data_IF_554044332967
#
_entry.id   IF_554044332967
#
_cell.length_a   1.000
_cell.length_b   1.000
_cell.length_c   1.000
_cell.angle_alpha   90.00
_cell.angle_beta   90.00
_cell.angle_gamma   90.00
#
_symmetry.space_group_name_H-M   'P 1'
#
loop_
_entity.id
_entity.type
_entity.pdbx_description
1 polymer ?
#
# COMPACT_ATOMS: atom_id res chain seq x y z
N UNK A 1 14.14 33.43 26.26
CA UNK A 1 13.36 32.56 26.45
C UNK A 1 11.52 32.37 26.24
N UNK A 2 11.75 33.84 26.23
CA UNK A 2 10.05 34.10 26.64
C UNK A 2 9.04 33.84 25.60
N UNK A 3 9.35 32.64 24.31
CA UNK A 3 8.21 31.82 23.55
C UNK A 3 7.78 30.15 23.38
N UNK A 4 9.08 29.80 23.99
CA UNK A 4 9.56 28.25 23.62
C UNK A 4 8.61 27.68 24.23
N UNK A 5 7.40 28.21 24.88
CA UNK A 5 6.06 27.21 25.48
C UNK A 5 5.16 27.13 23.92
N UNK A 6 5.42 28.55 23.99
CA UNK A 6 3.98 28.46 21.95
C UNK A 6 4.90 27.80 20.99
N UNK A 7 5.94 28.17 21.03
CA UNK A 7 7.04 26.87 19.76
C UNK A 7 6.32 25.37 20.17
N UNK A 8 6.60 25.29 20.91
CA UNK A 8 6.42 23.88 21.84
C UNK A 8 4.73 23.18 20.83
N UNK A 9 4.02 24.25 21.63
CA UNK A 9 2.24 24.15 21.29
C UNK A 9 2.12 24.11 20.10
N UNK A 10 2.96 25.16 19.09
CA UNK A 10 2.69 24.95 17.67
C UNK A 10 3.17 24.14 17.29
N UNK A 11 4.12 23.30 17.64
CA UNK A 11 5.79 21.94 17.23
C UNK A 11 4.06 20.54 17.79
N UNK A 12 3.87 21.11 18.64
CA UNK A 12 2.45 19.34 19.04
C UNK A 12 1.66 19.45 18.23
N UNK A 13 0.99 20.73 17.97
CA UNK A 13 0.19 20.73 16.70
C UNK A 13 0.02 20.28 15.48
N UNK A 14 1.41 20.26 14.71
CA UNK A 14 1.79 20.13 13.60
C UNK A 14 2.32 18.43 13.28
N UNK A 15 2.72 18.26 14.65
CA UNK A 15 3.56 16.63 15.05
C UNK A 15 1.87 15.84 14.87
N UNK A 16 1.00 16.90 15.73
CA UNK A 16 -0.82 15.71 15.94
C UNK A 16 -1.35 15.78 14.51
N UNK A 17 -1.47 16.41 13.27
CA UNK A 17 -1.28 16.42 12.33
C UNK A 17 -1.02 15.85 11.16
N UNK A 18 0.22 15.66 11.13
CA UNK A 18 1.25 14.44 10.26
C UNK A 18 0.55 13.42 11.12
N UNK A 19 0.65 12.73 12.17
CA UNK A 19 0.22 11.19 12.92
C UNK A 19 -1.01 11.21 12.71
N UNK A 20 -2.15 12.20 12.64
CA UNK A 20 -3.46 11.73 12.04
C UNK A 20 -4.32 12.13 10.75
N UNK A 21 -2.84 12.37 9.80
CA UNK A 21 -2.68 12.37 8.35
C UNK A 21 -2.37 10.66 7.54
N UNK A 22 -1.25 10.42 8.51
CA UNK A 22 -0.55 8.96 8.33
C UNK A 22 -2.22 8.07 8.89
N UNK A 23 -2.62 8.26 9.49
CA UNK A 23 -3.43 7.31 10.08
C UNK A 23 -4.77 7.41 9.49
N UNK A 24 -5.12 8.56 9.12
CA UNK A 24 -6.09 8.71 7.99
C UNK A 24 -6.01 8.12 6.53
N UNK A 25 -4.83 8.26 6.06
CA UNK A 25 -4.06 7.81 4.72
C UNK A 25 -4.72 6.07 5.06
N UNK A 26 -3.72 5.50 6.07
CA UNK A 26 -4.02 4.19 6.26
C UNK A 26 -5.11 3.80 6.03
N UNK A 27 -5.97 4.16 6.52
CA UNK A 27 -7.49 3.26 6.95
C UNK A 27 -8.52 3.68 6.19
N UNK A 28 -8.26 5.26 5.52
CA UNK A 28 -9.35 5.43 4.58
C UNK A 28 -9.08 5.51 2.70
N UNK A 29 -7.70 6.27 3.11
CA UNK A 29 -7.31 6.85 2.20
C UNK A 29 -6.13 5.70 0.97
N UNK A 30 -6.03 4.84 1.36
CA UNK A 30 -4.98 3.91 0.21
C UNK A 30 -5.51 3.24 -0.79
N UNK A 31 -6.21 2.97 -0.97
CA UNK A 31 -7.79 2.40 -1.50
C UNK A 31 -8.50 3.15 -2.73
N UNK A 32 -8.22 4.70 -2.38
CA UNK A 32 -9.23 5.91 -2.87
C UNK A 32 -8.62 5.86 -4.23
N UNK A 33 -8.94 6.68 -5.39
CA UNK A 33 -8.20 7.46 -6.52
C UNK A 33 -7.15 8.40 -6.42
N UNK A 34 -5.87 8.02 -7.42
CA UNK A 34 -4.79 8.97 -6.67
C UNK A 34 -5.32 10.60 -6.67
N UNK A 35 -6.44 10.81 -7.79
CA UNK A 35 -6.32 12.40 -7.68
C UNK A 35 -6.66 12.99 -5.98
N UNK A 36 -7.62 11.90 -5.53
CA UNK A 36 -8.46 11.60 -4.14
C UNK A 36 -7.25 12.11 -3.40
N UNK A 37 -6.48 11.30 -2.87
CA UNK A 37 -5.11 11.01 -2.07
C UNK A 37 -4.63 12.37 -2.07
N UNK A 38 -4.07 13.09 -3.58
CA UNK A 38 -3.20 14.22 -3.57
C UNK A 38 -4.03 15.55 -3.24
N UNK A 39 -5.39 15.80 -3.51
CA UNK A 39 -6.34 16.52 -2.95
C UNK A 39 -6.60 16.45 -1.42
N UNK A 40 -7.05 15.42 -1.09
CA UNK A 40 -6.37 15.48 0.85
C UNK A 40 -5.42 16.05 1.15
N UNK A 41 -4.45 15.01 0.49
CA UNK A 41 -3.04 15.47 1.45
C UNK A 41 -3.33 17.37 1.17
N UNK A 42 -3.36 17.85 0.11
CA UNK A 42 -3.25 19.36 0.04
C UNK A 42 -3.93 20.39 1.20
N UNK A 43 -5.86 19.65 1.21
CA UNK A 43 -6.38 20.17 2.13
C UNK A 43 -5.64 19.97 3.60
N UNK A 44 -5.03 18.85 4.15
CA UNK A 44 -4.59 18.48 5.24
C UNK A 44 -3.46 19.79 5.55
N UNK A 45 -2.53 19.72 4.39
CA UNK A 45 -1.41 20.35 4.40
C UNK A 45 -1.67 22.25 5.02
N UNK A 46 -3.26 22.57 4.11
CA UNK A 46 -3.38 23.61 4.64
C UNK A 46 -3.98 24.02 6.03
N UNK A 47 -5.02 22.83 6.35
CA UNK A 47 -5.29 23.15 7.29
C UNK A 47 -4.36 22.92 8.34
N UNK A 48 -3.31 22.27 8.17
CA UNK A 48 -1.67 22.32 8.95
C UNK A 48 -1.08 23.55 9.54
N UNK A 49 -1.07 24.34 8.24
CA UNK A 49 -0.59 25.46 8.21
C UNK A 49 -1.86 26.68 8.66
N UNK A 50 -3.08 26.65 8.90
CA UNK A 50 -3.96 27.47 9.15
C UNK A 50 -3.84 27.16 10.97
N UNK A 51 -4.02 25.88 11.50
CA UNK A 51 -3.89 25.48 12.76
C UNK A 51 -2.55 26.35 13.50
N UNK A 52 -1.45 26.02 12.58
CA UNK A 52 -0.12 26.67 12.87
C UNK A 52 -0.21 28.55 13.37
N UNK A 53 -1.27 29.15 12.78
CA UNK A 53 -1.64 30.32 12.56
C UNK A 53 -2.29 30.65 14.11
N UNK A 54 -3.56 29.89 14.25
CA UNK A 54 -3.72 29.79 15.44
C UNK A 54 -3.47 29.66 16.57
N UNK A 55 -2.20 28.61 16.73
CA UNK A 55 -1.67 28.76 18.22
C UNK A 55 -0.42 28.93 18.03
N UNK A 56 -0.15 29.92 16.81
CA UNK A 56 0.72 30.69 17.13
C UNK A 56 1.30 31.81 17.98
N UNK A 57 2.71 32.61 18.20
CA UNK A 57 2.84 33.44 18.97
C UNK A 57 2.20 34.68 19.01
N UNK A 58 1.53 35.04 18.99
CA UNK A 58 0.45 36.98 18.89
C UNK A 58 1.88 37.76 19.24
N UNK A 59 2.52 38.62 18.38
CA UNK A 59 3.60 39.47 18.97
C UNK A 59 3.23 40.76 19.14
N UNK A 60 1.70 40.88 18.96
CA UNK A 60 0.71 42.33 19.09
C UNK A 60 -0.64 41.72 17.97
N UNK A 61 -1.39 42.30 17.87
CA UNK A 61 -2.95 42.07 17.30
C UNK A 61 -2.52 41.62 16.02
N UNK A 62 -1.74 42.02 15.10
CA UNK A 62 -1.77 41.42 14.15
C UNK A 62 -0.15 40.95 13.23
N UNK A 63 0.23 40.55 14.34
CA UNK A 63 1.61 40.00 14.35
C UNK A 63 1.43 38.44 14.44
N UNK A 64 1.42 37.53 13.89
CA UNK A 64 1.33 36.36 14.49
C UNK A 64 2.44 35.79 13.81
N UNK A 65 3.44 34.65 14.92
CA UNK A 65 4.83 34.01 14.26
C UNK A 65 4.46 32.58 14.68
N UNK A 66 4.79 31.76 13.72
CA UNK A 66 4.29 30.31 13.85
C UNK A 66 4.82 29.76 12.97
N UNK A 67 4.67 28.17 12.81
CA UNK A 67 5.54 26.96 11.66
C UNK A 67 4.56 26.92 10.31
N UNK A 68 3.49 27.93 10.32
CA UNK A 68 2.80 28.00 8.90
C UNK A 68 3.15 27.36 7.45
N UNK A 69 4.83 27.58 7.58
CA UNK A 69 5.67 27.59 6.11
C UNK A 69 6.20 26.14 6.62
N UNK A 70 5.86 25.22 7.11
CA UNK A 70 6.61 23.84 7.68
C UNK A 70 6.11 22.94 6.16
N UNK A 71 4.36 22.86 6.47
CA UNK A 71 3.66 22.04 4.98
C UNK A 71 3.85 21.93 4.01
N UNK A 72 4.51 23.62 3.41
CA UNK A 72 5.16 23.98 2.36
C UNK A 72 6.49 23.04 2.22
N UNK A 73 7.10 22.62 3.21
CA UNK A 73 8.49 22.44 3.44
C UNK A 73 8.31 21.31 3.23
N UNK A 74 7.28 20.34 3.83
CA UNK A 74 7.24 18.88 3.46
C UNK A 74 6.77 18.78 2.25
N UNK A 75 5.90 19.75 1.55
CA UNK A 75 5.22 19.32 0.47
C UNK A 75 6.47 19.67 -0.77
N UNK A 76 7.66 20.12 -0.96
CA UNK A 76 8.98 21.02 -1.42
C UNK A 76 9.42 19.23 -1.40
N UNK A 77 9.71 18.67 -0.46
CA UNK A 77 10.13 17.19 -0.21
C UNK A 77 9.95 15.77 -0.65
N UNK A 78 8.32 15.53 -0.30
CA UNK A 78 7.56 14.99 -0.61
C UNK A 78 6.64 14.46 -1.80
N UNK A 79 6.41 15.75 -2.70
CA UNK A 79 4.65 15.68 -3.49
C UNK A 79 5.57 15.22 -5.11
N UNK A 80 4.93 14.97 -5.79
CA UNK A 80 5.03 13.80 -7.22
C UNK A 80 4.88 15.44 -7.63
N UNK A 81 4.12 16.61 -7.84
CA UNK A 81 3.44 17.35 -8.74
C UNK A 81 3.93 18.65 -7.87
N UNK A 82 5.01 19.28 -8.73
CA UNK A 82 5.87 20.88 -7.62
C UNK A 82 4.19 21.53 -8.04
N UNK A 83 3.10 21.87 -8.86
CA UNK A 83 2.03 22.81 -8.75
C UNK A 83 1.25 22.23 -7.04
N UNK A 84 1.64 21.38 -6.80
CA UNK A 84 0.49 21.23 -5.67
C UNK A 84 1.58 22.27 -4.34
N UNK A 85 2.86 22.23 -4.60
CA UNK A 85 3.45 23.50 -3.49
C UNK A 85 2.52 24.51 -3.60
N UNK A 86 2.79 25.28 -4.42
CA UNK A 86 2.05 26.51 -5.24
C UNK A 86 0.73 26.83 -4.27
N UNK A 87 0.09 25.56 -4.80
CA UNK A 87 -1.42 25.22 -4.16
C UNK A 87 -1.63 25.33 -2.34
N UNK A 88 -1.18 24.83 -1.90
CA UNK A 88 -0.84 24.87 -0.35
C UNK A 88 -0.55 25.92 -0.15
N UNK A 89 0.56 27.09 -0.58
CA UNK A 89 0.96 27.94 -0.45
C UNK A 89 0.02 29.18 -0.28
N UNK A 90 -0.77 29.11 -1.32
CA UNK A 90 -2.06 29.79 -2.06
C UNK A 90 -2.89 29.85 -0.66
N UNK A 91 -3.02 28.47 -0.35
CA UNK A 91 -4.59 28.29 0.56
C UNK A 91 -3.72 28.03 1.96
N UNK A 92 -2.58 28.85 2.41
CA UNK A 92 -2.45 28.81 3.56
C UNK A 92 -2.18 30.15 3.74
N UNK A 93 -2.02 31.10 2.53
CA UNK A 93 -2.03 32.51 2.68
C UNK A 93 -3.20 32.90 2.53
N UNK A 94 -4.01 32.81 1.86
CA UNK A 94 -5.52 32.89 2.18
C UNK A 94 -6.18 32.62 3.45
N UNK A 95 -6.35 31.57 4.54
CA UNK A 95 -6.46 31.25 5.35
C UNK A 95 -5.59 32.20 6.23
N UNK A 96 -4.42 33.09 6.18
CA UNK A 96 -3.66 33.79 6.85
C UNK A 96 -4.98 35.24 7.22
N UNK A 97 -6.09 35.35 6.29
CA UNK A 97 -6.88 36.70 6.27
C UNK A 97 -8.26 36.34 7.20
N UNK A 98 -8.49 34.89 7.54
CA UNK A 98 -9.63 34.80 8.74
C UNK A 98 -8.92 35.45 9.88
N UNK A 99 -7.56 35.50 10.28
CA UNK A 99 -6.76 36.39 11.34
C UNK A 99 -6.81 37.85 11.09
N UNK A 100 -7.48 38.82 10.47
CA UNK A 100 -7.97 39.51 10.25
C UNK A 100 -7.03 40.30 8.99
N UNK A 101 -7.22 41.37 8.21
CA UNK A 101 -6.39 42.22 7.43
C UNK A 101 -5.42 42.86 7.79
N UNK A 102 -4.44 42.93 7.09
CA UNK A 102 -3.60 44.13 7.60
C UNK A 102 -2.05 44.03 7.23
N UNK A 103 -1.54 44.97 7.35
CA UNK A 103 0.09 44.89 6.60
C UNK A 103 0.47 43.23 7.13
N UNK A 104 0.77 43.16 7.91
CA UNK A 104 1.37 42.17 8.34
C UNK A 104 0.84 40.58 7.61
N UNK A 105 -0.79 40.32 7.45
CA UNK A 105 -1.46 39.75 7.18
C UNK A 105 -1.02 39.33 5.62
N UNK A 106 -0.97 40.05 4.29
CA UNK A 106 -0.31 40.51 3.34
C UNK A 106 0.95 40.49 3.41
N UNK A 107 1.69 40.65 4.31
CA UNK A 107 3.15 40.04 4.29
C UNK A 107 3.23 39.04 4.51
N UNK A 108 2.67 38.02 5.09
CA UNK A 108 2.37 36.59 5.66
C UNK A 108 2.41 36.04 4.62
N UNK A 109 1.08 36.35 3.45
CA UNK A 109 0.73 35.93 2.28
C UNK A 109 2.23 36.25 1.24
N UNK A 110 2.34 36.93 0.90
CA UNK A 110 3.19 37.18 0.14
C UNK A 110 4.68 36.11 0.52
N UNK A 111 5.35 36.31 1.65
CA UNK A 111 6.19 35.38 2.34
C UNK A 111 6.00 33.66 1.37
N UNK A 112 4.67 33.14 1.99
CA UNK A 112 4.50 31.66 1.82
C UNK A 112 4.23 31.56 0.35
N UNK A 113 3.71 32.61 -0.69
CA UNK A 113 3.89 32.52 -1.69
C UNK A 113 5.17 32.57 -2.53
N UNK A 114 5.97 33.45 -2.39
CA UNK A 114 7.73 33.41 -2.40
C UNK A 114 8.55 31.64 -1.91
N UNK A 115 8.02 31.54 -0.75
CA UNK A 115 8.27 30.11 -0.47
C UNK A 115 8.22 28.96 -1.13
N UNK A 116 6.71 29.10 -2.35
CA UNK A 116 6.01 28.55 -2.66
C UNK A 116 6.79 27.76 -4.10
N UNK A 117 7.10 29.19 -3.95
CA UNK A 117 8.15 29.15 -5.62
C UNK A 117 9.67 28.50 -5.81
N UNK A 118 10.08 29.06 -4.30
CA UNK A 118 11.38 28.63 -4.52
C UNK A 118 11.60 27.27 -4.29
N UNK A 119 10.64 26.71 -3.63
CA UNK A 119 9.97 25.45 -2.82
C UNK A 119 9.68 24.83 -4.24
N UNK A 120 9.03 25.30 -5.28
CA UNK A 120 9.43 24.35 -6.58
C UNK A 120 10.74 24.50 -7.27
N UNK A 121 11.16 25.47 -7.40
CA UNK A 121 12.52 25.59 -7.98
C UNK A 121 13.40 24.68 -7.07
N UNK A 122 13.69 24.31 -5.70
CA UNK A 122 14.28 23.72 -4.97
C UNK A 122 13.84 21.92 -5.53
N UNK A 123 12.71 21.86 -5.61
CA UNK A 123 12.11 20.22 -5.81
C UNK A 123 12.67 19.69 -7.26
N UNK A 124 12.55 20.91 -8.08
CA UNK A 124 13.35 20.76 -9.73
C UNK A 124 14.72 20.28 -9.41
N UNK A 125 15.59 20.99 -8.81
CA UNK A 125 16.78 20.91 -8.84
C UNK A 125 17.52 19.81 -7.93
N UNK A 126 16.72 19.46 -6.85
CA UNK A 126 16.99 18.59 -6.07
C UNK A 126 16.21 16.83 -6.55
N UNK A 127 15.87 17.03 -7.40
CA UNK A 127 15.03 15.65 -7.69
C UNK A 127 15.41 14.52 -7.88
N UNK A 128 17.12 14.06 -8.25
CA UNK A 128 18.08 13.39 -8.01
C UNK A 128 18.70 12.95 -7.40
N UNK A 129 18.67 13.84 -6.00
CA UNK A 129 19.59 14.15 -5.09
C UNK A 129 19.41 12.83 -3.64
N UNK A 130 20.10 12.64 -2.84
CA UNK A 130 20.07 11.42 -2.14
C UNK A 130 18.95 12.58 -1.13
N UNK A 131 17.98 11.39 -0.22
CA UNK A 131 17.09 12.38 0.60
C UNK A 131 17.45 13.09 1.70
N UNK A 132 18.42 12.36 2.36
CA UNK A 132 19.23 13.04 3.50
C UNK A 132 19.98 14.58 2.96
N UNK A 133 20.87 14.48 1.66
CA UNK A 133 21.00 16.28 1.46
C UNK A 133 19.84 16.68 0.97
N UNK A 134 18.93 16.29 0.55
CA UNK A 134 17.94 17.36 -0.23
C UNK A 134 16.99 17.55 1.04
N UNK A 135 17.18 17.11 2.02
CA UNK A 135 16.07 17.26 3.36
C UNK A 135 17.16 18.66 3.83
N UNK A 136 18.23 18.48 4.11
CA UNK A 136 18.93 19.37 4.70
C UNK A 136 19.13 20.85 3.89
N UNK A 137 19.08 20.43 2.64
CA UNK A 137 19.17 21.46 1.43
C UNK A 137 17.92 22.29 1.44
N UNK A 138 16.82 21.86 1.58
CA UNK A 138 15.42 22.43 1.53
C UNK A 138 15.03 23.09 2.99
N UNK A 139 15.66 22.47 4.38
CA UNK A 139 15.37 22.84 5.48
C UNK A 139 16.07 24.33 5.66
N UNK A 140 17.77 23.98 4.59
CA UNK A 140 18.43 25.70 5.11
C UNK A 140 17.65 26.45 4.44
N UNK A 141 17.71 26.34 3.23
CA UNK A 141 17.37 27.23 2.19
C UNK A 141 15.84 28.14 2.41
N UNK A 142 14.99 27.22 2.74
CA UNK A 142 13.63 27.51 2.91
C UNK A 142 13.21 28.29 4.34
N UNK A 143 13.76 27.88 5.44
CA UNK A 143 14.02 28.19 6.40
C UNK A 143 14.62 30.08 6.01
N UNK A 144 15.69 30.37 5.40
CA UNK A 144 16.60 31.47 5.18
C UNK A 144 15.95 32.31 4.27
N UNK A 145 15.04 31.93 3.80
CA UNK A 145 14.39 32.18 2.47
C UNK A 145 13.08 32.91 3.75
N UNK A 146 12.28 31.92 4.11
CA UNK A 146 11.35 32.64 5.34
C UNK A 146 11.54 33.92 6.28
N UNK A 147 12.83 33.35 6.22
CA UNK A 147 13.56 34.55 7.89
C UNK A 147 14.04 35.75 6.64
N UNK A 148 14.76 36.08 5.85
CA UNK A 148 14.81 37.49 4.40
C UNK A 148 13.45 38.14 4.46
N UNK A 149 12.58 36.80 3.97
CA UNK A 149 11.40 37.93 3.68
C UNK A 149 10.75 38.31 4.37
N UNK A 150 10.13 38.12 5.69
CA UNK A 150 9.95 38.86 7.29
C UNK A 150 11.00 39.75 7.38
N UNK A 151 11.88 39.62 7.16
CA UNK A 151 13.02 41.07 7.35
C UNK A 151 12.66 42.27 6.01
N UNK A 152 12.53 41.70 4.95
CA UNK A 152 12.70 42.59 3.92
C UNK A 152 11.22 43.19 3.63
N UNK A 153 10.11 42.66 4.06
CA UNK A 153 8.45 43.16 4.37
C UNK A 153 8.44 44.07 5.18
N UNK A 154 9.14 44.19 5.83
CA UNK A 154 9.16 45.95 7.16
C UNK A 154 8.34 45.80 7.69
N UNK A 155 7.46 44.39 8.55
CA UNK A 155 6.44 44.27 9.54
C UNK A 155 6.85 45.20 10.67
N UNK A 156 8.43 44.23 11.15
CA UNK A 156 9.04 44.93 11.91
C UNK A 156 10.25 45.68 11.92
N UNK A 157 10.47 46.36 12.67
CA UNK A 157 11.88 47.22 12.75
C UNK A 157 13.01 46.00 11.90
N UNK A 158 14.06 46.38 11.08
CA UNK A 158 15.03 45.32 11.01
C UNK A 158 16.25 45.06 11.60
N UNK A 159 16.56 46.57 12.62
CA UNK A 159 17.36 46.08 13.34
C UNK A 159 16.87 45.31 14.80
N UNK A 160 15.88 45.49 14.73
CA UNK A 160 15.41 44.55 16.25
C UNK A 160 15.04 43.24 15.57
N UNK A 161 14.19 43.12 14.58
CA UNK A 161 14.35 41.40 14.24
C UNK A 161 15.53 41.03 13.42
N UNK A 162 16.65 41.58 13.08
CA UNK A 162 17.95 41.02 13.22
C UNK A 162 18.81 40.59 14.53
N UNK A 163 18.83 41.27 15.16
CA UNK A 163 19.40 41.30 16.78
C UNK A 163 19.22 40.47 17.87
N UNK A 164 17.42 40.55 17.64
CA UNK A 164 16.49 39.72 18.75
C UNK A 164 16.02 38.65 17.92
N UNK A 165 15.06 38.38 17.42
CA UNK A 165 13.90 37.75 16.82
C UNK A 165 15.38 36.08 16.03
N UNK A 166 15.55 37.14 14.52
CA UNK A 166 16.73 36.04 14.04
C UNK A 166 17.54 34.94 14.93
N UNK A 167 18.37 35.64 15.85
CA UNK A 167 19.03 34.33 16.87
C UNK A 167 18.48 33.88 17.45
N UNK A 168 17.12 33.69 17.90
CA UNK A 168 16.42 32.99 18.49
C UNK A 168 15.22 32.32 17.55
N UNK A 169 15.24 32.48 16.79
CA UNK A 169 14.08 31.76 16.33
C UNK A 169 14.25 31.03 14.56
N UNK A 170 15.40 31.21 14.17
CA UNK A 170 15.88 30.52 13.01
C UNK A 170 16.91 29.23 12.93
N UNK A 171 17.57 28.95 14.53
CA UNK A 171 18.13 27.90 14.65
C UNK A 171 17.10 27.05 15.17
N UNK A 172 15.76 27.38 16.02
CA UNK A 172 14.68 26.51 16.23
C UNK A 172 13.94 26.41 15.36
N UNK A 173 13.35 27.06 14.13
CA UNK A 173 12.70 26.75 13.23
C UNK A 173 13.83 25.94 12.27
N UNK A 174 14.64 25.99 12.00
CA UNK A 174 16.03 24.53 11.48
C UNK A 174 15.30 23.61 12.56
N UNK A 175 15.59 23.51 13.35
CA UNK A 175 15.81 22.21 14.12
C UNK A 175 14.17 21.63 13.90
N UNK A 176 13.12 22.72 14.28
CA UNK A 176 11.84 21.91 14.09
C UNK A 176 11.61 21.04 12.92
N UNK A 177 12.00 22.28 11.87
CA UNK A 177 11.50 21.44 10.18
C UNK A 177 12.25 20.13 9.99
N UNK A 178 13.48 20.37 10.39
CA UNK A 178 14.31 19.00 10.14
C UNK A 178 13.78 17.99 10.78
N UNK A 179 13.44 18.13 12.31
CA UNK A 179 12.88 16.72 12.87
C UNK A 179 11.74 16.15 12.26
N UNK A 180 10.99 17.47 12.02
CA UNK A 180 9.02 17.06 11.23
C UNK A 180 9.63 16.09 10.13
N UNK A 181 10.19 16.65 9.40
CA UNK A 181 10.72 15.70 8.16
C UNK A 181 11.15 14.92 8.21
N UNK A 182 12.42 14.43 9.11
CA UNK A 182 12.79 13.37 9.68
C UNK A 182 11.58 12.14 10.08
N UNK A 183 10.76 12.92 11.07
CA UNK A 183 9.18 11.94 11.30
C UNK A 183 8.43 11.50 10.00
N UNK A 184 8.17 12.54 8.79
CA UNK A 184 7.12 12.26 7.58
C UNK A 184 8.38 10.81 7.31
N UNK A 185 9.25 11.23 6.93
CA UNK A 185 10.38 9.98 6.46
C UNK A 185 10.37 8.79 7.28
N UNK A 186 10.62 8.79 8.68
CA UNK A 186 10.49 7.63 9.46
C UNK A 186 8.82 7.06 9.18
N UNK A 187 7.86 7.90 9.17
CA UNK A 187 6.48 7.17 9.21
C UNK A 187 6.40 6.51 7.45
N UNK A 188 7.12 7.21 6.53
CA UNK A 188 6.89 6.34 5.10
C UNK A 188 8.19 5.26 5.33
N UNK A 189 9.06 5.26 5.53
CA UNK A 189 9.85 4.10 5.12
C UNK A 189 9.11 2.87 6.41
N UNK A 190 8.73 2.78 7.51
CA UNK A 190 7.75 2.04 8.31
C UNK A 190 6.59 1.46 7.55
N UNK A 191 6.16 2.59 6.93
CA UNK A 191 4.85 1.80 5.77
C UNK A 191 5.32 1.19 4.84
N UNK A 192 6.46 1.45 4.17
CA UNK A 192 7.34 0.58 3.31
C UNK A 192 7.65 -0.59 3.20
N UNK A 193 8.09 -0.60 4.49
CA UNK A 193 9.00 -1.77 5.10
C UNK A 193 7.75 -2.76 5.26
N UNK A 194 6.99 -2.33 6.38
CA UNK A 194 5.78 -3.37 6.22
C UNK A 194 5.04 -3.70 5.15
N UNK A 195 4.72 -2.71 4.40
CA UNK A 195 4.19 -3.52 2.82
C UNK A 195 5.35 -3.92 2.27
N UNK A 196 6.23 -3.61 2.52
CA UNK A 196 7.54 -4.99 1.63
C UNK A 196 7.42 -6.49 2.45
N UNK A 197 7.37 -6.34 3.50
CA UNK A 197 7.19 -7.69 4.57
C UNK A 197 6.04 -8.70 3.90
N UNK A 198 4.73 -8.17 4.46
CA UNK A 198 3.44 -8.05 3.77
C UNK A 198 3.34 -8.76 2.33
N UNK A 199 4.29 -8.31 1.72
CA UNK A 199 4.12 -8.64 0.00
C UNK A 199 5.30 -9.62 0.05
N UNK A 200 6.11 -9.92 0.56
CA UNK A 200 7.24 -11.04 1.25
C UNK A 200 6.46 -11.98 1.25
N UNK A 201 5.56 -12.07 2.06
CA UNK A 201 5.09 -13.39 2.52
C UNK A 201 3.93 -13.60 1.29
N UNK A 202 4.36 -13.82 0.44
CA UNK A 202 3.95 -14.48 -1.11
C UNK A 202 3.75 -15.95 -1.41
N UNK A 203 4.56 -16.90 -0.53
CA UNK A 203 4.79 -17.91 -0.50
C UNK A 203 4.08 -18.69 0.83
N UNK A 204 3.49 -19.97 0.98
CA UNK A 204 3.78 -21.00 1.69
C UNK A 204 4.67 -21.29 2.31
N UNK A 205 5.26 -21.51 3.54
CA UNK A 205 6.17 -22.02 3.98
C UNK A 205 6.69 -23.19 4.00
N UNK A 206 5.15 -24.44 4.39
CA UNK A 206 5.67 -25.80 3.75
C UNK A 206 5.69 -26.40 2.24
N UNK A 207 5.10 -25.80 1.15
CA UNK A 207 5.25 -26.19 -0.05
C UNK A 207 5.84 -25.42 -0.80
N UNK A 208 6.17 -24.13 -0.39
CA UNK A 208 6.57 -22.94 -1.32
C UNK A 208 6.05 -22.66 -2.67
N UNK A 209 4.56 -22.93 -2.70
CA UNK A 209 4.02 -22.60 -3.95
C UNK A 209 3.05 -21.34 -3.14
N UNK A 210 2.71 -20.40 -4.07
CA UNK A 210 1.85 -19.25 -3.50
C UNK A 210 0.91 -19.47 -2.29
N UNK A 211 0.75 -18.81 -1.64
CA UNK A 211 -0.17 -18.57 -0.68
C UNK A 211 -1.67 -18.25 -1.13
N UNK A 212 -2.65 -18.33 -0.23
CA UNK A 212 -4.12 -17.51 -0.18
C UNK A 212 -4.05 -15.88 -0.77
N UNK A 213 -3.06 -15.53 -0.15
CA UNK A 213 -3.18 -13.84 -0.35
C UNK A 213 -2.18 -13.80 -1.64
N UNK A 214 -1.72 -14.42 -1.95
CA UNK A 214 -0.83 -14.04 -3.44
C UNK A 214 -1.63 -14.77 -4.22
N UNK A 215 -2.67 -15.92 -4.13
CA UNK A 215 -3.82 -16.41 -4.67
C UNK A 215 -4.50 -14.93 -5.22
N UNK A 216 -5.22 -14.53 -4.28
CA UNK A 216 -6.24 -13.26 -4.16
C UNK A 216 -5.61 -12.26 -5.46
N UNK A 217 -4.32 -12.02 -5.11
CA UNK A 217 -4.11 -10.99 -6.05
C UNK A 217 -3.70 -11.07 -7.40
N UNK A 218 -3.51 -12.30 -7.97
CA UNK A 218 -3.73 -12.64 -9.16
C UNK A 218 -4.70 -12.87 -9.74
N UNK A 219 -5.82 -13.63 -9.12
CA UNK A 219 -7.24 -13.86 -9.31
C UNK A 219 -7.92 -12.32 -9.51
N UNK A 220 -7.83 -11.21 -8.87
CA UNK A 220 -7.91 -9.99 -9.19
C UNK A 220 -7.10 -9.41 -10.33
N UNK A 221 -5.78 -9.42 -10.51
CA UNK A 221 -5.47 -9.42 -11.59
C UNK A 221 -5.34 -9.56 -13.17
N UNK A 222 -6.20 -10.91 -13.04
CA UNK A 222 -6.47 -11.59 -14.26
C UNK A 222 -8.59 -11.41 -14.41
N UNK A 223 -9.12 -11.00 -13.52
CA UNK A 223 -10.71 -10.65 -13.13
C UNK A 223 -10.76 -9.06 -13.37
N UNK A 224 -9.99 -8.60 -13.37
CA UNK A 224 -9.94 -6.84 -13.65
C UNK A 224 -9.85 -6.60 -14.80
N UNK A 225 -8.97 -7.19 -15.97
CA UNK A 225 -8.75 -6.52 -17.36
C UNK A 225 -10.03 -6.58 -18.11
N UNK A 226 -10.28 -5.42 -18.37
CA UNK A 226 -11.54 -5.51 -19.47
C UNK A 226 -11.35 -5.87 -20.93
N UNK A 227 -10.29 -6.39 -21.37
CA UNK A 227 -9.80 -6.68 -22.52
C UNK A 227 -10.08 -8.34 -22.57
N UNK A 228 -10.79 -8.63 -23.63
CA UNK A 228 -11.04 -9.41 -24.67
C UNK A 228 -11.28 -10.91 -23.83
N UNK A 229 -11.76 -11.95 -24.67
CA UNK A 229 -12.29 -13.07 -23.73
C UNK A 229 -10.74 -14.17 -24.29
N UNK A 230 -10.24 -13.90 -23.22
CA UNK A 230 -9.13 -15.06 -23.00
C UNK A 230 -9.37 -16.12 -22.04
N UNK A 231 -9.99 -17.24 -22.49
CA UNK A 231 -9.93 -18.40 -21.90
C UNK A 231 -9.42 -18.22 -20.28
N UNK A 232 -9.73 -18.51 -19.56
CA UNK A 232 -9.06 -18.38 -18.49
C UNK A 232 -10.34 -19.62 -17.39
N UNK A 233 -9.26 -20.66 -16.81
CA UNK A 233 -9.66 -21.54 -16.15
C UNK A 233 -8.98 -21.16 -14.66
N UNK A 234 -9.91 -21.97 -13.87
CA UNK A 234 -9.38 -22.46 -12.34
C UNK A 234 -9.83 -23.58 -12.05
N UNK A 235 -8.65 -23.98 -11.25
CA UNK A 235 -9.08 -25.66 -10.87
C UNK A 235 -9.02 -25.24 -9.14
N UNK A 236 -10.11 -26.25 -8.18
CA UNK A 236 -9.91 -26.07 -6.88
C UNK A 236 -9.55 -27.55 -6.75
N UNK A 237 -8.95 -27.57 -5.68
CA UNK A 237 -8.08 -28.95 -5.63
C UNK A 237 -8.20 -29.20 -4.20
N UNK A 238 -8.48 -31.03 -3.31
CA UNK A 238 -8.45 -31.31 -2.47
C UNK A 238 -7.99 -32.72 -2.25
N UNK A 239 -6.88 -32.81 -1.47
CA UNK A 239 -6.31 -34.50 -1.23
C UNK A 239 -7.27 -34.79 -0.15
N UNK A 240 -7.57 -35.94 -0.73
CA UNK A 240 -8.98 -36.80 -0.15
C UNK A 240 -8.56 -37.71 1.03
N UNK A 241 -9.70 -37.48 2.06
CA UNK A 241 -8.61 -38.08 2.87
C UNK A 241 -7.87 -37.82 4.16
N UNK A 242 -7.28 -36.59 3.50
CA UNK A 242 -5.99 -36.03 4.60
C UNK A 242 -5.78 -36.18 6.16
N UNK A 243 -7.23 -35.70 6.75
CA UNK A 243 -7.32 -35.76 8.17
C UNK A 243 -6.69 -37.47 8.22
N UNK A 244 -7.64 -38.65 7.71
CA UNK A 244 -6.75 -40.02 7.79
C UNK A 244 -5.06 -40.57 8.13
N UNK A 245 -4.87 -39.03 7.31
CA UNK A 245 -3.11 -39.74 7.01
C UNK A 245 -2.24 -38.55 7.81
N UNK A 246 -3.06 -37.48 8.90
CA UNK A 246 -2.45 -37.34 9.48
C UNK A 246 -2.68 -38.05 10.87
N UNK A 247 -4.09 -38.67 10.93
CA UNK A 247 -4.48 -39.37 12.31
C UNK A 247 -3.54 -40.77 12.50
N UNK A 248 -3.65 -41.22 10.98
CA UNK A 248 -2.83 -42.58 11.07
C UNK A 248 -1.20 -42.54 11.31
N UNK A 249 -0.58 -41.22 10.65
CA UNK A 249 0.64 -41.03 10.56
C UNK A 249 1.65 -40.42 10.90
N UNK A 250 0.82 -39.31 11.43
CA UNK A 250 1.15 -37.89 12.48
C UNK A 250 1.32 -37.03 11.23
N UNK A 251 1.48 -35.76 11.70
CA UNK A 251 1.79 -34.48 11.33
C UNK A 251 2.84 -34.10 10.68
N UNK A 252 3.76 -34.41 10.96
CA UNK A 252 5.14 -34.91 9.79
C UNK A 252 4.65 -35.46 9.12
N UNK A 253 4.31 -36.52 8.96
CA UNK A 253 4.15 -37.20 7.24
C UNK A 253 3.29 -36.78 6.63
N UNK A 254 1.87 -35.99 7.27
CA UNK A 254 0.98 -35.11 6.53
C UNK A 254 1.85 -33.96 5.58
N UNK A 255 2.54 -33.44 6.49
CA UNK A 255 3.48 -32.65 5.48
C UNK A 255 4.12 -33.00 4.60
N UNK A 256 4.88 -34.14 4.70
CA UNK A 256 5.41 -34.47 3.49
C UNK A 256 4.63 -34.53 2.27
N UNK A 257 3.56 -35.65 2.52
CA UNK A 257 2.72 -35.43 1.84
C UNK A 257 2.05 -34.69 1.34
N UNK A 258 2.43 -33.42 1.61
CA UNK A 258 1.64 -31.66 1.26
C UNK A 258 2.98 -31.22 -0.04
N UNK A 259 3.78 -31.61 0.99
CA UNK A 259 5.24 -30.95 -0.17
C UNK A 259 5.08 -32.05 -1.60
N UNK A 260 5.26 -33.05 -1.34
CA UNK A 260 4.85 -34.10 -2.66
C UNK A 260 4.12 -33.75 -3.54
N UNK A 261 2.21 -33.76 -3.18
CA UNK A 261 1.46 -33.42 -3.73
C UNK A 261 1.66 -31.64 -4.42
N UNK A 262 2.37 -31.07 -3.52
CA UNK A 262 2.46 -29.48 -4.61
C UNK A 262 3.42 -29.84 -5.68
N UNK A 263 4.65 -30.84 -5.47
CA UNK A 263 5.90 -30.72 -6.26
C UNK A 263 4.92 -31.45 -7.50
N UNK A 264 3.99 -32.53 -7.27
CA UNK A 264 3.18 -33.52 -8.70
C UNK A 264 2.39 -32.43 -9.15
N UNK A 265 1.53 -31.43 -8.68
CA UNK A 265 0.74 -30.37 -9.10
C UNK A 265 1.59 -29.38 -10.01
N UNK A 266 2.73 -29.20 -9.15
CA UNK A 266 3.33 -27.66 -10.14
C UNK A 266 3.85 -28.66 -11.34
N UNK A 267 4.88 -30.00 -11.12
CA UNK A 267 5.55 -30.16 -12.29
C UNK A 267 4.71 -30.71 -13.58
N UNK A 268 3.40 -30.75 -13.24
CA UNK A 268 2.31 -30.87 -14.21
C UNK A 268 1.76 -29.58 -14.64
N UNK A 269 1.87 -28.65 -14.85
CA UNK A 269 1.31 -27.21 -14.99
C UNK A 269 2.78 -26.43 -15.45
N UNK A 270 2.34 -25.14 -16.40
CA UNK A 270 3.33 -24.45 -17.34
C UNK A 270 3.84 -23.06 -16.30
N UNK A 271 4.91 -22.72 -16.87
CA UNK A 271 5.09 -21.79 -16.02
C UNK A 271 4.07 -20.12 -15.79
N UNK A 272 3.71 -20.03 -16.47
CA UNK A 272 2.54 -19.28 -16.63
C UNK A 272 1.16 -18.63 -15.75
N UNK A 273 1.28 -20.92 -15.23
CA UNK A 273 -0.24 -21.35 -14.33
C UNK A 273 0.17 -20.81 -13.11
N UNK A 274 -0.34 -19.99 -12.30
CA UNK A 274 -0.24 -19.51 -11.20
C UNK A 274 -1.02 -20.91 -10.04
N UNK A 275 -0.13 -21.49 -9.39
CA UNK A 275 -0.37 -22.65 -8.19
C UNK A 275 -0.33 -21.87 -7.11
N UNK A 276 -1.52 -22.09 -6.03
CA UNK A 276 -1.39 -21.57 -4.59
C UNK A 276 -2.12 -22.86 -3.54
N UNK A 277 -1.06 -22.80 -2.56
CA UNK A 277 -2.00 -23.48 -0.98
C UNK A 277 -2.82 -22.90 -0.55
N UNK A 278 -4.26 -22.78 -0.73
CA UNK A 278 -5.05 -22.16 -0.72
C UNK A 278 -5.93 -22.30 1.27
N UNK A 279 -5.84 -23.43 1.46
CA UNK A 279 -6.41 -23.99 2.86
C UNK A 279 -5.14 -24.90 2.95
N UNK A 280 -5.88 -25.83 4.15
CA UNK A 280 -4.94 -26.61 4.78
C UNK A 280 -4.51 -28.00 3.65
N UNK A 281 -5.03 -28.49 3.21
CA UNK A 281 -5.05 -29.77 2.06
C UNK A 281 -5.57 -29.26 1.20
N UNK A 282 -5.98 -27.70 1.15
CA UNK A 282 -6.44 -27.02 -0.16
C UNK A 282 -5.80 -26.24 -1.09
N UNK A 283 -5.89 -26.52 -2.34
CA UNK A 283 -5.03 -26.21 -3.62
C UNK A 283 -6.06 -25.35 -4.77
N UNK A 284 -5.31 -24.00 -5.09
CA UNK A 284 -6.21 -23.55 -6.60
C UNK A 284 -4.89 -23.55 -7.35
N UNK A 285 -5.03 -23.46 -8.67
CA UNK A 285 -4.77 -23.25 -9.44
C UNK A 285 -5.29 -22.47 -10.82
N UNK A 286 -4.73 -21.27 -11.17
CA UNK A 286 -5.08 -20.02 -11.83
C UNK A 286 -4.65 -21.05 -13.51
N UNK A 287 -5.13 -21.00 -14.75
CA UNK A 287 -4.59 -21.35 -16.01
C UNK A 287 -5.26 -19.94 -16.68
N UNK A 288 -4.29 -19.54 -16.93
CA UNK A 288 -4.83 -18.48 -18.20
C UNK A 288 -4.59 -18.59 -19.55
N UNK A 289 -5.16 -18.31 -20.27
CA UNK A 289 -5.33 -18.73 -21.90
C UNK A 289 -5.45 -20.59 -22.12
N UNK A 290 -6.24 -20.83 -21.28
CA UNK A 290 -6.72 -22.33 -21.55
C UNK A 290 -7.96 -22.72 -21.18
N UNK A 291 -8.61 -23.15 -22.22
CA UNK A 291 -10.06 -23.66 -22.09
C UNK A 291 -10.27 -24.73 -21.67
N UNK A 292 -12.10 -25.29 -21.49
CA UNK A 292 -12.70 -25.82 -20.59
C UNK A 292 -11.86 -27.59 -20.95
N UNK A 293 -11.28 -27.81 -22.14
CA UNK A 293 -10.75 -29.48 -22.45
C UNK A 293 -9.85 -29.57 -21.88
N UNK A 294 -8.33 -28.45 -22.27
CA UNK A 294 -7.53 -28.39 -22.00
C UNK A 294 -7.26 -28.34 -20.22
N UNK A 295 -7.99 -27.53 -19.76
CA UNK A 295 -7.70 -27.42 -18.33
C UNK A 295 -8.18 -28.96 -17.55
N UNK A 296 -9.29 -29.13 -17.95
CA UNK A 296 -9.83 -30.59 -17.61
C UNK A 296 -8.99 -31.92 -18.23
N UNK A 297 -8.09 -32.10 -19.22
CA UNK A 297 -7.13 -32.92 -19.31
C UNK A 297 -5.78 -32.70 -18.15
N UNK A 298 -5.50 -31.48 -18.02
CA UNK A 298 -4.38 -31.21 -17.30
C UNK A 298 -4.73 -31.55 -15.51
N UNK A 299 -5.80 -31.30 -15.27
CA UNK A 299 -5.93 -31.52 -13.96
C UNK A 299 -6.63 -33.31 -13.60
N UNK A 300 -6.93 -33.78 -14.59
CA UNK A 300 -7.31 -35.24 -14.76
C UNK A 300 -6.25 -35.85 -14.95
N UNK A 301 -4.76 -35.40 -15.29
CA UNK A 301 -3.36 -36.02 -15.09
C UNK A 301 -2.85 -35.42 -14.25
N UNK A 302 -2.98 -34.67 -13.14
CA UNK A 302 -2.88 -34.61 -11.66
C UNK A 302 -3.06 -35.87 -11.04
N UNK A 303 -4.73 -35.85 -10.94
CA UNK A 303 -5.43 -36.28 -10.22
C UNK A 303 -4.98 -38.23 -10.74
N UNK A 304 -4.43 -38.52 -11.55
CA UNK A 304 -4.38 -39.80 -12.14
C UNK A 304 -2.39 -40.43 -11.71
N UNK A 305 -2.38 -39.04 -11.94
CA UNK A 305 -0.11 -39.18 -11.34
C UNK A 305 -0.31 -39.14 -9.91
N UNK A 306 -1.11 -38.87 -9.12
CA UNK A 306 -1.07 -39.33 -7.58
C UNK A 306 -1.81 -39.98 -7.25
N UNK A 307 -2.84 -40.66 -7.71
CA UNK A 307 -3.66 -41.43 -7.48
C UNK A 307 -2.46 -43.28 -8.45
N UNK A 308 -1.58 -43.28 -8.98
CA UNK A 308 -0.87 -44.20 -9.40
C UNK A 308 0.87 -44.30 -8.61
N UNK A 309 1.11 -43.40 -8.44
CA UNK A 309 2.32 -42.80 -7.86
C UNK A 309 2.18 -42.34 -6.04
N UNK A 310 2.50 -43.91 -5.87
CA UNK A 310 2.36 -43.73 -3.92
C UNK A 310 3.42 -42.54 -3.52
N UNK A 311 3.07 -41.82 -2.51
CA UNK A 311 4.01 -41.19 -1.82
C UNK A 311 4.67 -41.87 -0.90
N UNK A 312 6.35 -41.64 -1.19
CA UNK A 312 7.16 -42.53 -0.46
C UNK A 312 7.88 -41.67 0.86
N UNK A 313 7.60 -41.99 2.02
CA UNK A 313 8.27 -41.46 3.26
C UNK A 313 8.69 -42.25 4.59
N UNK A 314 9.99 -42.18 3.98
CA UNK A 314 10.91 -43.10 4.66
C UNK A 314 10.56 -44.45 4.15
N UNK A 315 10.35 -45.52 4.58
CA UNK A 315 9.57 -47.05 4.78
C UNK A 315 8.13 -47.06 4.49
N UNK A 316 7.73 -45.93 4.30
CA UNK A 316 6.25 -45.99 4.16
C UNK A 316 5.53 -45.59 2.46
N UNK A 317 4.86 -46.23 2.39
CA UNK A 317 4.40 -46.16 1.08
C UNK A 317 2.86 -45.61 1.16
N UNK A 318 2.46 -44.15 0.85
CA UNK A 318 1.33 -43.62 1.23
C UNK A 318 0.56 -43.55 -0.07
N UNK A 319 -0.47 -44.07 -0.12
CA UNK A 319 -1.44 -44.36 -1.12
C UNK A 319 -2.48 -42.91 -0.90
N UNK A 320 -2.62 -41.85 -1.58
CA UNK A 320 -3.81 -40.88 -1.89
C UNK A 320 -4.42 -40.55 -3.04
N UNK A 321 -5.50 -39.47 -3.19
CA UNK A 321 -6.33 -39.41 -4.16
C UNK A 321 -6.49 -38.09 -4.20
N UNK A 322 -7.31 -37.38 -5.05
CA UNK A 322 -7.14 -36.02 -4.98
C UNK A 322 -8.51 -35.62 -6.14
N UNK A 323 -9.51 -34.81 -5.26
CA UNK A 323 -10.42 -34.77 -5.83
C UNK A 323 -10.57 -32.94 -6.28
N UNK A 324 -11.43 -32.77 -7.38
CA UNK A 324 -10.44 -30.99 -8.05
C UNK A 324 -12.14 -30.54 -8.66
N UNK A 325 -12.63 -29.76 -8.56
CA UNK A 325 -13.43 -29.12 -9.35
C UNK A 325 -12.46 -27.91 -10.35
N UNK A 326 -13.84 -27.64 -11.95
CA UNK A 326 -13.05 -26.77 -12.62
C UNK A 326 -14.20 -26.05 -12.83
N UNK A 327 -13.72 -24.65 -13.31
CA UNK A 327 -14.73 -23.68 -13.73
C UNK A 327 -13.79 -22.49 -14.72
N UNK A 328 -14.80 -22.64 -16.21
CA UNK A 328 -13.98 -21.77 -17.27
C UNK A 328 -14.64 -20.43 -17.76
N UNK A 329 -13.95 -19.65 -17.93
CA UNK A 329 -14.30 -18.27 -19.08
C UNK A 329 -14.03 -18.77 -20.69
N UNK A 330 -15.14 -18.58 -21.31
CA UNK A 330 -16.41 -17.78 -21.03
C UNK A 330 -17.53 -18.63 -20.45
N UNK A 331 -17.36 -19.35 -20.72
CA UNK A 331 -18.43 -20.10 -20.16
C UNK A 331 -19.47 -19.69 -18.83
N UNK A 332 -18.30 -19.58 -17.74
CA UNK A 332 -19.02 -18.41 -16.59
C UNK A 332 -18.14 -17.28 -16.62
N UNK A 333 -18.47 -16.82 -15.52
CA UNK A 333 -18.18 -15.14 -15.87
C UNK A 333 -17.24 -15.12 -14.58
N UNK A 334 -15.92 -14.61 -15.40
CA UNK A 334 -14.39 -14.22 -14.46
C UNK A 334 -14.86 -14.32 -12.94
N UNK A 335 -15.22 -13.49 -12.30
CA UNK A 335 -15.75 -13.06 -10.83
C UNK A 335 -15.97 -14.49 -10.46
N UNK A 336 -16.75 -15.19 -11.33
CA UNK A 336 -17.81 -16.75 -10.47
C UNK A 336 -16.26 -17.70 -10.28
N UNK A 337 -15.60 -17.35 -11.07
CA UNK A 337 -14.79 -18.91 -11.63
C UNK A 337 -14.26 -19.67 -10.18
N UNK A 338 -14.30 -18.75 -8.89
CA UNK A 338 -13.83 -19.33 -7.75
C UNK A 338 -14.66 -19.90 -6.98
N UNK A 339 -16.12 -19.61 -7.07
CA UNK A 339 -17.52 -20.05 -6.25
C UNK A 339 -17.83 -21.17 -7.09
N UNK A 340 -17.74 -21.41 -8.76
CA UNK A 340 -17.89 -22.11 -9.09
C UNK A 340 -17.09 -23.31 -9.12
N UNK A 341 -16.05 -23.28 -9.43
CA UNK A 341 -14.65 -24.40 -8.84
C UNK A 341 -14.79 -25.38 -7.44
N UNK A 342 -15.11 -24.18 -6.46
CA UNK A 342 -15.07 -24.80 -5.46
C UNK A 342 -16.73 -25.58 -5.30
N UNK A 343 -17.52 -25.31 -6.03
CA UNK A 343 -19.16 -26.21 -5.87
C UNK A 343 -18.53 -26.99 -6.38
N UNK A 344 -17.89 -27.14 -7.39
CA UNK A 344 -17.62 -28.21 -8.29
C UNK A 344 -16.47 -29.26 -7.91
N UNK A 345 -16.02 -28.99 -6.99
CA UNK A 345 -14.98 -29.66 -5.81
C UNK A 345 -15.89 -30.44 -5.14
N UNK A 346 -16.81 -29.70 -4.16
CA UNK A 346 -17.71 -30.17 -3.07
C UNK A 346 -18.59 -31.14 -3.95
N UNK A 347 -19.15 -31.40 -5.28
CA UNK A 347 -20.07 -32.57 -5.83
C UNK A 347 -18.94 -33.68 -6.06
N UNK A 348 -17.75 -33.36 -6.54
CA UNK A 348 -16.20 -34.17 -6.75
C UNK A 348 -15.89 -34.90 -5.14
N UNK A 349 -16.30 -34.53 -4.22
CA UNK A 349 -16.17 -35.38 -3.29
C UNK A 349 -17.76 -36.09 -2.83
N UNK A 350 -18.99 -35.88 -2.80
CA UNK A 350 -20.07 -36.47 -2.94
C UNK A 350 -20.20 -37.27 -3.83
N UNK A 351 -19.92 -37.28 -5.10
CA UNK A 351 -19.82 -38.56 -5.92
C UNK A 351 -18.52 -39.71 -5.70
N UNK A 352 -17.76 -39.61 -4.70
CA UNK A 352 -16.86 -40.78 -4.57
C UNK A 352 -15.88 -40.49 -4.28
N UNK A 353 -15.44 -39.02 -4.78
CA UNK A 353 -13.55 -38.81 -4.78
C UNK A 353 -13.27 -38.88 -5.60
N UNK A 354 -11.93 -38.91 -5.52
CA UNK A 354 -11.24 -39.13 -6.46
C UNK A 354 -11.28 -39.44 -8.39
N UNK A 355 -11.95 -37.57 -8.54
CA UNK A 355 -12.26 -37.25 -9.95
C UNK A 355 -12.34 -35.97 -10.10
N UNK A 356 -12.81 -35.50 -11.31
CA UNK A 356 -12.39 -33.96 -12.15
C UNK A 356 -13.85 -33.77 -12.04
N UNK A 357 -14.56 -32.78 -11.64
CA UNK A 357 -15.83 -31.96 -11.79
C UNK A 357 -15.92 -30.63 -12.64
N UNK A 358 -16.71 -30.68 -13.19
CA UNK A 358 -16.60 -29.24 -14.34
C UNK A 358 -17.73 -28.56 -14.28
N UNK A 359 -17.76 -27.59 -13.75
CA UNK A 359 -18.71 -26.17 -13.90
C UNK A 359 -19.59 -26.13 -14.97
N UNK A 360 -20.54 -25.65 -15.45
CA UNK A 360 -21.16 -25.33 -16.34
C UNK A 360 -22.10 -23.84 -15.45
N UNK A 361 -22.76 -23.02 -16.61
CA UNK A 361 -23.89 -22.47 -16.25
C UNK A 361 -25.32 -22.37 -15.41
N UNK A 362 -25.51 -23.85 -15.90
CA UNK A 362 -26.49 -24.43 -15.32
C UNK A 362 -26.67 -25.24 -14.69
N UNK A 363 -25.52 -25.83 -13.64
CA UNK A 363 -25.54 -26.88 -12.75
C UNK A 363 -23.87 -26.91 -12.70
N UNK A 364 -23.92 -28.15 -11.87
CA UNK A 364 -22.88 -29.36 -11.70
C UNK A 364 -23.02 -30.38 -12.83
N UNK A 365 -21.94 -30.40 -14.17
CA UNK A 365 -22.15 -31.25 -14.86
C UNK A 365 -21.02 -32.55 -14.14
N UNK A 366 -21.86 -33.89 -13.99
CA UNK A 366 -21.63 -34.72 -13.50
C UNK A 366 -20.37 -35.36 -14.35
N UNK A 367 -19.25 -35.51 -13.67
CA UNK A 367 -18.29 -36.35 -14.13
C UNK A 367 -18.09 -37.43 -15.56
N UNK A 368 -17.48 -36.79 -16.43
CA UNK A 368 -17.67 -38.31 -17.60
C UNK A 368 -16.87 -39.48 -16.79
N UNK A 369 -17.48 -40.62 -16.16
CA UNK A 369 -16.54 -41.57 -16.38
C UNK A 369 -16.34 -42.11 -17.68
N UNK A 370 -14.90 -41.98 -17.90
CA UNK A 370 -14.04 -42.81 -18.68
C UNK A 370 -13.75 -44.38 -18.16
#
# INVERSE_FOLDING_TARGET
MLYIKEYLVNFSVLITIIYLSGFLYKQFLVNSSKNFIEFSLILIAILGGWCSMFFGIHLSDSVIFDLRFIPIIIAAMYTRNPLYILMIGIGIGLARFTFGISEAAIAGFITVIILSIIGMMVYWISKKWHVYTKMLVVVLVMNSVNSLSIGFLGVIPIADYLSVIVPSSLPINIILSFFLLWMVKDLSDEYVYKTNLLNSARKDPLTQLYNRRAFKHYYELYTSKKKGVLPLSLAFIDIDHFKKVNDEYGHIVGDVVLQKVSQIISNNLRSVDIISRYGGEEFVVILPFCDKENVQRVIERIRYTTETHPIVVDDLNISITLSAGVATSPDIHVKQLLVRADEALYAAKENGRNQVVVANNEGIIQGVLA
#
